data_IF_695118870632
#
_entry.id   IF_695118870632
#
_cell.length_a   1.000
_cell.length_b   1.000
_cell.length_c   1.000
_cell.angle_alpha   90.00
_cell.angle_beta   90.00
_cell.angle_gamma   90.00
#
_symmetry.space_group_name_H-M   'P 1'
#
loop_
_entity.id
_entity.type
_entity.pdbx_description
1 polymer ?
#
# COMPACT_ATOMS: atom_id res chain seq x y z
N UNK A 1 39.40 6.19 -56.75
CA UNK A 1 39.11 7.38 -55.88
C UNK A 1 37.81 7.24 -55.68
N UNK A 2 36.86 6.24 -55.43
CA UNK A 2 36.99 6.01 -53.69
C UNK A 2 35.75 7.22 -53.21
N UNK A 3 34.61 7.32 -53.37
CA UNK A 3 33.26 7.16 -52.48
C UNK A 3 33.16 8.30 -52.44
N UNK A 4 32.36 9.34 -52.84
CA UNK A 4 31.51 10.55 -52.30
C UNK A 4 30.34 10.53 -51.59
N UNK A 5 29.88 8.63 -51.51
CA UNK A 5 28.33 8.09 -51.12
C UNK A 5 28.26 7.90 -49.79
N UNK A 6 28.93 8.63 -48.72
CA UNK A 6 28.60 7.93 -47.65
C UNK A 6 28.10 9.04 -46.38
N UNK A 7 27.94 10.59 -46.85
CA UNK A 7 27.31 11.09 -46.05
C UNK A 7 25.88 11.66 -46.21
N UNK A 8 25.40 11.25 -47.17
CA UNK A 8 24.43 11.72 -47.57
C UNK A 8 23.03 10.17 -47.07
N UNK A 9 23.49 9.29 -46.58
CA UNK A 9 22.80 8.23 -46.09
C UNK A 9 22.61 8.27 -44.70
N UNK A 10 22.89 8.82 -43.91
CA UNK A 10 22.78 9.13 -42.55
C UNK A 10 21.54 10.12 -42.05
N UNK A 11 21.38 11.18 -43.09
CA UNK A 11 20.57 12.07 -42.27
C UNK A 11 19.06 11.69 -42.86
N UNK A 12 18.77 10.73 -43.81
CA UNK A 12 17.20 9.91 -44.20
C UNK A 12 16.61 8.96 -43.14
N UNK A 13 17.54 8.36 -41.93
CA UNK A 13 17.25 7.60 -41.24
C UNK A 13 16.51 8.50 -39.98
N UNK A 14 16.48 9.31 -39.81
CA UNK A 14 16.17 9.95 -38.61
C UNK A 14 14.88 10.38 -38.89
N UNK A 15 14.09 10.05 -39.83
CA UNK A 15 12.47 10.58 -41.19
C UNK A 15 11.97 9.48 -40.35
N UNK A 16 11.69 8.29 -40.01
CA UNK A 16 11.56 6.90 -40.38
C UNK A 16 10.97 6.21 -38.87
N UNK A 17 11.29 7.22 -37.59
CA UNK A 17 10.38 6.88 -36.26
C UNK A 17 9.63 7.96 -35.58
N UNK A 18 8.94 8.34 -36.64
CA UNK A 18 7.72 9.01 -36.00
C UNK A 18 6.53 8.55 -36.38
N UNK A 19 6.10 7.36 -36.70
CA UNK A 19 4.66 6.07 -36.47
C UNK A 19 5.28 4.76 -35.57
N UNK A 20 5.11 5.45 -34.50
CA UNK A 20 4.20 3.81 -33.68
C UNK A 20 3.64 4.61 -32.72
N UNK A 21 2.21 4.66 -33.36
CA UNK A 21 1.05 4.75 -32.54
C UNK A 21 1.07 3.52 -30.97
N UNK A 22 1.51 3.49 -31.25
CA UNK A 22 1.43 2.32 -29.68
C UNK A 22 0.19 2.33 -28.96
N UNK A 23 -1.14 3.09 -29.20
CA UNK A 23 -2.64 2.52 -29.02
C UNK A 23 -2.33 0.99 -27.24
N UNK A 24 -2.11 2.05 -26.41
CA UNK A 24 -2.36 0.85 -25.14
C UNK A 24 -2.46 1.36 -24.08
N UNK A 25 -3.19 2.79 -23.52
CA UNK A 25 -3.81 3.26 -22.20
C UNK A 25 -4.32 2.26 -22.26
N UNK A 26 -4.27 1.20 -21.32
CA UNK A 26 -4.85 0.30 -20.51
C UNK A 26 -5.90 0.95 -19.81
N UNK A 27 -7.05 1.05 -19.98
CA UNK A 27 -8.25 1.49 -19.73
C UNK A 27 -8.26 0.95 -18.58
N UNK A 28 -7.81 1.03 -17.07
CA UNK A 28 -8.09 0.95 -15.77
C UNK A 28 -10.12 1.06 -15.78
N UNK A 29 -10.55 0.54 -16.35
CA UNK A 29 -11.69 0.40 -16.17
C UNK A 29 -12.55 0.69 -14.86
N UNK A 30 -13.42 2.00 -14.91
CA UNK A 30 -13.94 2.53 -14.17
C UNK A 30 -15.01 1.88 -12.62
N UNK A 31 -15.04 0.21 -13.03
CA UNK A 31 -15.44 -0.68 -12.29
C UNK A 31 -14.55 -0.92 -10.99
N UNK A 32 -13.17 -0.48 -10.74
CA UNK A 32 -12.62 -1.06 -9.60
C UNK A 32 -12.72 -0.07 -8.50
N UNK A 33 -12.89 1.48 -9.01
CA UNK A 33 -12.52 2.73 -7.91
C UNK A 33 -14.25 2.32 -7.43
N UNK A 34 -14.77 2.16 -7.98
CA UNK A 34 -16.26 1.80 -6.98
C UNK A 34 -16.48 0.98 -6.06
N UNK A 35 -15.88 -0.53 -5.85
CA UNK A 35 -15.69 -1.43 -5.18
C UNK A 35 -15.39 -0.60 -3.95
N UNK A 36 -14.02 -0.10 -4.46
CA UNK A 36 -13.36 0.29 -2.74
C UNK A 36 -14.04 1.42 -1.64
N UNK A 37 -14.85 1.94 -3.11
CA UNK A 37 -15.48 3.39 -2.15
C UNK A 37 -16.88 2.80 -1.24
N UNK A 38 -17.22 1.82 -2.21
CA UNK A 38 -18.35 1.20 -1.40
C UNK A 38 -18.55 0.58 -0.49
N UNK A 39 -16.61 -0.40 -0.43
CA UNK A 39 -16.82 -1.22 1.01
C UNK A 39 -16.42 0.29 2.39
N UNK A 40 -15.96 0.93 1.63
CA UNK A 40 -15.84 1.93 3.11
C UNK A 40 -16.85 2.65 3.52
N UNK A 41 -18.00 2.13 2.31
CA UNK A 41 -19.20 2.66 3.34
C UNK A 41 -20.22 1.96 4.12
N UNK A 42 -19.88 0.56 2.91
CA UNK A 42 -20.58 -0.81 4.29
C UNK A 42 -19.78 -1.24 5.41
N UNK A 43 -19.18 -0.49 6.07
CA UNK A 43 -18.21 -0.57 6.96
C UNK A 43 -19.35 0.42 8.45
N UNK A 44 -20.49 1.26 7.75
CA UNK A 44 -21.27 1.68 9.17
C UNK A 44 -21.87 0.79 9.64
N UNK A 45 -22.34 -0.10 9.49
CA UNK A 45 -22.82 -1.45 10.09
C UNK A 45 -22.08 -2.57 10.52
N UNK A 46 -20.53 -2.48 10.72
CA UNK A 46 -20.01 -3.15 11.44
C UNK A 46 -19.47 -3.47 12.89
N UNK A 47 -19.47 -4.68 13.02
CA UNK A 47 -18.94 -4.79 14.67
C UNK A 47 -16.95 -4.22 14.79
N UNK A 48 -16.65 -3.69 15.62
CA UNK A 48 -15.42 -2.96 15.92
C UNK A 48 -14.96 -4.12 16.76
N UNK A 49 -13.49 -5.33 15.98
CA UNK A 49 -13.22 -6.11 17.29
C UNK A 49 -11.64 -5.93 17.80
N UNK A 50 -10.83 -4.77 17.34
CA UNK A 50 -9.61 -4.16 17.83
C UNK A 50 -9.68 -2.63 17.40
N UNK A 51 -9.15 -1.78 18.36
CA UNK A 51 -8.74 -0.19 18.01
C UNK A 51 -7.01 0.32 18.07
N UNK A 52 -6.51 0.91 17.90
CA UNK A 52 -5.22 1.33 17.73
C UNK A 52 -5.28 3.06 17.75
N UNK A 53 -3.83 3.37 17.70
CA UNK A 53 -3.46 4.14 17.79
C UNK A 53 -1.76 4.41 17.02
N UNK A 54 -1.67 4.86 15.88
CA UNK A 54 -0.36 4.84 15.39
C UNK A 54 0.50 5.97 15.98
N UNK A 55 1.19 5.07 16.66
CA UNK A 55 3.05 5.99 17.07
C UNK A 55 4.11 6.11 15.88
N UNK A 56 4.65 7.21 15.35
CA UNK A 56 5.65 7.74 14.27
C UNK A 56 6.70 6.68 15.33
N UNK A 57 7.29 6.47 13.82
CA UNK A 57 8.76 5.90 13.89
C UNK A 57 10.12 6.34 13.51
N UNK A 58 10.29 5.52 12.38
CA UNK A 58 11.11 6.35 11.21
C UNK A 58 10.43 7.83 10.67
N UNK A 59 9.41 7.55 10.16
CA UNK A 59 8.72 9.29 9.76
C UNK A 59 7.46 9.07 10.76
N UNK A 60 7.01 10.68 10.80
CA UNK A 60 5.68 11.16 10.69
C UNK A 60 4.84 9.80 10.63
N UNK A 61 4.17 9.18 11.08
CA UNK A 61 2.66 8.18 11.22
C UNK A 61 1.58 8.63 12.50
N UNK A 62 0.25 8.99 11.98
CA UNK A 62 -0.79 9.60 13.44
C UNK A 62 -2.03 8.86 12.55
N UNK A 63 -2.68 8.73 13.49
CA UNK A 63 -4.27 8.34 13.31
C UNK A 63 -5.08 7.11 13.70
N UNK A 64 -5.98 6.54 13.63
CA UNK A 64 -6.12 5.92 14.59
C UNK A 64 -6.47 4.39 13.64
N UNK A 65 -6.71 3.17 14.28
CA UNK A 65 -6.66 2.18 13.10
C UNK A 65 -7.97 1.37 13.84
N UNK A 66 -8.57 0.61 13.05
CA UNK A 66 -9.95 -0.20 13.34
C UNK A 66 -9.94 -1.77 12.64
N UNK A 67 -10.03 -2.77 13.51
CA UNK A 67 -10.11 -4.14 12.82
C UNK A 67 -11.58 -4.47 13.07
N UNK A 68 -12.25 -4.23 12.12
CA UNK A 68 -13.75 -3.97 11.94
C UNK A 68 -14.38 -6.01 11.35
N UNK A 69 -15.62 -5.77 11.56
CA UNK A 69 -15.73 -7.54 11.07
C UNK A 69 -17.73 -7.15 10.48
N UNK A 70 -17.51 -7.73 9.16
CA UNK A 70 -18.49 -6.95 8.42
C UNK A 70 -19.43 -8.01 7.51
N UNK A 71 -20.38 -8.90 7.87
CA UNK A 71 -21.18 -9.58 7.13
C UNK A 71 -20.24 -10.80 6.92
N UNK A 72 -19.26 -11.34 8.09
CA UNK A 72 -18.78 -12.37 8.51
C UNK A 72 -17.29 -12.29 8.20
N UNK A 73 -17.22 -10.76 7.57
CA UNK A 73 -15.62 -11.02 6.61
C UNK A 73 -14.74 -9.87 7.93
N UNK A 74 -13.49 -10.09 7.87
CA UNK A 74 -12.38 -8.93 8.62
C UNK A 74 -11.97 -8.09 7.71
N UNK A 75 -12.27 -7.11 8.28
CA UNK A 75 -11.18 -5.50 7.64
C UNK A 75 -10.20 -4.84 8.57
N UNK A 76 -9.08 -4.40 8.50
CA UNK A 76 -8.43 -3.84 8.74
C UNK A 76 -8.52 -2.40 8.22
N UNK A 77 -8.86 -1.47 9.24
CA UNK A 77 -9.37 0.56 8.30
C UNK A 77 -8.79 1.33 9.12
N UNK A 78 -7.86 2.14 8.23
CA UNK A 78 -7.25 3.52 8.59
C UNK A 78 -8.63 4.50 8.29
N UNK A 79 -9.03 5.24 9.24
CA UNK A 79 -9.87 6.02 8.91
C UNK A 79 -9.25 7.17 8.46
N UNK A 80 -10.28 8.32 7.95
CA UNK A 80 -9.96 9.94 7.58
C UNK A 80 -8.79 10.58 8.49
N UNK A 81 -8.45 10.73 9.62
CA UNK A 81 -7.02 11.17 10.17
C UNK A 81 -6.05 10.18 10.39
N UNK A 82 -5.81 9.67 9.69
CA UNK A 82 -4.80 8.62 8.97
C UNK A 82 -4.26 9.15 8.05
N UNK A 83 -2.71 9.28 8.19
CA UNK A 83 -1.51 10.59 7.74
C UNK A 83 -0.01 9.54 8.27
N UNK A 84 0.68 9.63 6.97
CA UNK A 84 2.52 9.14 7.08
C UNK A 84 2.65 10.07 5.65
N UNK A 85 4.14 10.16 5.94
CA UNK A 85 5.41 10.57 4.79
C UNK A 85 5.34 9.79 3.81
N UNK A 86 5.21 9.82 2.27
CA UNK A 86 5.66 9.04 1.12
C UNK A 86 6.89 8.26 1.38
N UNK A 87 6.78 6.53 0.88
CA UNK A 87 8.06 5.51 0.51
C UNK A 87 7.45 5.15 -0.68
N UNK A 88 8.83 4.67 -0.88
CA UNK A 88 8.59 3.70 -2.67
C UNK A 88 7.94 2.97 -2.38
N UNK A 89 7.25 2.14 -1.47
CA UNK A 89 6.66 1.22 -1.64
C UNK A 89 6.58 1.14 0.19
N UNK A 90 5.09 1.37 0.60
CA UNK A 90 4.77 1.29 1.46
C UNK A 90 3.72 -0.18 1.74
N UNK A 91 3.91 -0.79 2.97
CA UNK A 91 2.92 -1.86 3.13
C UNK A 91 2.23 -1.70 4.41
N UNK A 92 0.71 -2.40 4.71
CA UNK A 92 0.39 -2.50 5.95
C UNK A 92 0.64 -3.36 6.55
N UNK A 93 0.84 -3.52 7.25
CA UNK A 93 1.39 -5.53 8.22
C UNK A 93 0.68 -5.52 9.39
N UNK A 94 0.29 -6.75 9.57
CA UNK A 94 -0.48 -7.18 10.64
C UNK A 94 0.69 -7.93 11.32
N UNK A 95 1.38 -7.51 12.96
CA UNK A 95 2.31 -8.55 13.40
C UNK A 95 2.37 -9.09 14.33
N UNK A 96 2.35 -10.51 15.16
CA UNK A 96 2.91 -10.48 16.60
C UNK A 96 3.48 -9.94 17.69
N UNK A 97 4.44 -9.47 17.09
CA UNK A 97 5.48 -8.66 17.85
C UNK A 97 4.87 -7.60 18.47
N UNK A 98 4.92 -7.02 19.91
CA UNK A 98 4.56 -6.21 20.75
C UNK A 98 4.64 -4.48 20.01
N UNK A 99 5.37 -4.36 20.16
CA UNK A 99 6.33 -2.74 19.44
C UNK A 99 7.38 -2.96 18.71
N UNK A 100 7.53 -3.44 17.10
CA UNK A 100 8.36 -3.29 15.98
C UNK A 100 9.09 -2.22 16.44
N UNK A 101 10.70 -2.21 16.74
CA UNK A 101 11.40 -0.65 16.88
C UNK A 101 12.05 -1.23 14.89
N UNK A 102 12.28 -2.09 14.16
CA UNK A 102 12.87 -2.67 13.02
C UNK A 102 12.88 -3.72 12.21
N UNK A 103 13.11 -3.90 11.36
CA UNK A 103 13.01 -4.57 10.48
C UNK A 103 12.93 -6.13 10.77
N UNK A 104 13.94 -5.92 11.71
CA UNK A 104 14.46 -7.70 12.67
C UNK A 104 13.41 -7.64 13.32
N UNK A 105 12.47 -7.15 14.33
CA UNK A 105 11.50 -7.39 15.41
C UNK A 105 10.44 -7.15 14.61
N UNK A 106 9.88 -6.56 13.51
CA UNK A 106 9.07 -7.14 12.55
C UNK A 106 8.60 -8.38 12.09
N UNK A 107 9.97 -8.91 11.91
CA UNK A 107 9.92 -10.45 11.05
C UNK A 107 10.75 -11.29 12.35
N UNK A 108 10.14 -10.80 13.43
CA UNK A 108 10.10 -12.11 14.94
C UNK A 108 8.68 -12.36 15.26
N UNK A 109 8.25 -13.98 14.91
CA UNK A 109 7.11 -14.32 15.27
C UNK A 109 6.46 -14.36 13.78
N UNK A 110 5.24 -14.44 13.88
CA UNK A 110 4.32 -14.54 12.46
C UNK A 110 3.90 -12.86 12.07
N UNK A 111 3.74 -12.70 11.00
CA UNK A 111 2.85 -11.51 10.31
C UNK A 111 2.56 -11.50 8.79
N UNK A 112 1.75 -11.11 8.64
CA UNK A 112 0.97 -10.55 7.64
C UNK A 112 0.70 -9.51 7.64
N UNK A 113 1.30 -9.61 5.12
CA UNK A 113 1.22 -8.51 4.67
C UNK A 113 0.06 -8.31 4.12
N UNK A 114 -0.59 -7.12 4.49
CA UNK A 114 -2.08 -7.10 3.94
C UNK A 114 -1.72 -6.30 2.65
N UNK A 115 -0.95 -5.55 2.24
CA UNK A 115 -1.02 -5.35 0.82
C UNK A 115 -0.09 -3.77 0.98
N UNK A 116 0.37 -3.07 -0.25
CA UNK A 116 0.21 -1.99 -0.53
C UNK A 116 -0.90 -0.87 -0.09
N UNK A 117 0.14 0.07 0.82
CA UNK A 117 -0.44 1.60 1.41
C UNK A 117 -1.22 2.11 0.30
N UNK A 118 -2.49 2.18 -0.11
CA UNK A 118 -3.43 2.42 -0.84
C UNK A 118 -3.19 4.50 -1.13
N UNK A 119 -3.26 5.15 -0.35
CA UNK A 119 -2.49 6.11 0.00
C UNK A 119 -2.26 6.14 1.90
N UNK A 120 -0.96 7.79 1.02
CA UNK A 120 -0.13 8.28 2.80
C UNK A 120 -1.27 8.74 3.18
N UNK A 121 -2.57 9.59 3.26
CA UNK A 121 -3.29 10.18 4.02
C UNK A 121 -5.22 9.48 3.85
N UNK A 122 -5.79 9.30 4.77
CA UNK A 122 -7.48 9.33 5.00
C UNK A 122 -7.67 7.65 4.73
N UNK A 123 -9.06 7.50 4.51
CA UNK A 123 -9.74 6.64 4.81
C UNK A 123 -9.35 5.37 3.73
N UNK A 124 -8.86 4.25 4.53
CA UNK A 124 -8.81 2.90 3.45
C UNK A 124 -8.79 2.38 3.79
N UNK A 125 -9.24 0.43 3.51
CA UNK A 125 -9.52 -0.69 4.03
C UNK A 125 -8.84 -1.37 3.69
N UNK A 126 -8.81 -2.94 4.33
CA UNK A 126 -7.41 -3.92 3.83
C UNK A 126 -8.45 -5.58 4.58
N UNK A 127 -8.64 -6.30 3.58
CA UNK A 127 -9.29 -7.39 4.00
C UNK A 127 -8.53 -8.28 4.72
N UNK A 128 -8.86 -8.51 5.79
CA UNK A 128 -7.85 -9.74 7.02
C UNK A 128 -8.53 -11.25 5.91
N UNK A 129 -7.68 -12.27 5.69
CA UNK A 129 -8.07 -13.17 4.43
C UNK A 129 -7.59 -14.48 5.17
N UNK A 130 -6.63 -13.98 6.71
CA UNK A 130 -6.01 -15.29 7.08
C UNK A 130 -5.19 -14.82 8.40
N UNK A 131 -5.24 -15.75 9.49
CA UNK A 131 -4.61 -15.49 10.75
C UNK A 131 -5.82 -15.90 11.54
N UNK A 132 -5.27 -15.97 12.55
CA UNK A 132 -5.78 -16.04 14.09
C UNK A 132 -5.39 -14.04 14.51
N UNK A 133 -6.58 -13.61 14.57
CA UNK A 133 -6.84 -11.98 15.06
C UNK A 133 -5.89 -11.92 16.42
N UNK A 134 -6.38 -12.73 17.65
CA UNK A 134 -6.26 -13.14 18.57
C UNK A 134 -4.63 -12.99 18.91
N UNK A 135 -3.50 -13.64 17.93
CA UNK A 135 -2.17 -13.46 18.00
C UNK A 135 -1.53 -12.33 17.48
N UNK A 136 -1.89 -11.27 17.23
CA UNK A 136 -1.74 -10.08 16.36
C UNK A 136 -2.20 -8.82 17.39
N UNK A 137 -0.84 -8.13 17.25
CA UNK A 137 -0.60 -6.97 18.40
C UNK A 137 -0.50 -6.00 17.92
N UNK A 138 -0.37 -5.98 16.91
CA UNK A 138 0.42 -4.38 16.42
C UNK A 138 -0.11 -4.69 14.89
N UNK A 139 -0.28 -3.35 14.52
CA UNK A 139 -0.22 -2.85 12.90
C UNK A 139 0.99 -2.04 12.59
N UNK A 140 1.66 -2.05 11.38
CA UNK A 140 2.97 -1.68 11.14
C UNK A 140 2.70 -1.10 9.92
N UNK A 141 3.57 0.10 9.80
CA UNK A 141 3.52 0.68 7.96
C UNK A 141 4.96 0.65 8.16
N UNK A 142 4.97 -0.12 7.11
CA UNK A 142 6.43 -0.48 6.66
C UNK A 142 6.96 -0.74 5.54
N UNK A 143 8.21 0.31 5.13
CA UNK A 143 8.70 0.70 3.92
C UNK A 143 9.39 -0.47 3.17
N UNK A 144 9.51 -1.78 2.71
CA UNK A 144 9.83 -3.18 1.97
C UNK A 144 10.98 -2.52 1.51
N UNK A 145 11.68 -1.72 0.56
CA UNK A 145 12.79 -1.54 -0.45
C UNK A 145 13.84 -0.88 0.88
N UNK A 146 13.63 -0.16 1.99
CA UNK A 146 14.70 -0.06 2.65
C UNK A 146 14.77 -0.38 3.59
N UNK A 147 13.47 -1.42 4.43
CA UNK A 147 13.26 -2.26 5.12
C UNK A 147 12.78 -1.65 6.58
N UNK A 148 12.07 -0.45 6.65
CA UNK A 148 12.68 0.92 7.66
C UNK A 148 10.86 0.72 8.06
N UNK A 149 10.62 0.43 9.61
CA UNK A 149 8.85 0.76 10.26
C UNK A 149 9.01 2.31 9.93
N UNK A 150 7.92 2.74 9.52
CA UNK A 150 7.57 4.53 9.51
C UNK A 150 6.51 4.49 10.92
N UNK A 151 5.37 3.60 11.22
CA UNK A 151 4.58 3.59 12.28
C UNK A 151 3.96 2.17 12.86
N UNK A 152 3.78 2.43 13.92
CA UNK A 152 3.19 1.26 14.84
C UNK A 152 2.03 1.46 15.31
N UNK A 153 0.66 0.95 15.43
CA UNK A 153 -0.28 0.81 16.16
C UNK A 153 -0.71 -0.65 17.14
N UNK A 154 -0.32 -0.09 18.26
CA UNK A 154 -0.64 -1.49 19.25
C UNK A 154 -2.60 -1.47 19.17
N UNK A 155 -2.61 -3.35 19.15
CA UNK A 155 -4.07 -3.40 19.28
C UNK A 155 -4.28 -3.73 20.67
N UNK A 156 -5.79 -3.44 20.57
CA UNK A 156 -6.54 -3.41 22.16
C UNK A 156 -8.04 -4.07 21.89
#
# INVERSE_FOLDING_TARGET
MIKKGLIITLLVIFLLFLTSCSKNIEEMTDDQKAAEEQTASSLQSSTILKTGSFEGRAHPTSGEIKIVESNGEKFLVLPEDFQTDSGPLLHVILAEHQDPMSSSNLHEGQYIDLGVLKSTKGTQAYKITEGDLEKFNTVVIYCKPFKVVFGVAKLS
#
